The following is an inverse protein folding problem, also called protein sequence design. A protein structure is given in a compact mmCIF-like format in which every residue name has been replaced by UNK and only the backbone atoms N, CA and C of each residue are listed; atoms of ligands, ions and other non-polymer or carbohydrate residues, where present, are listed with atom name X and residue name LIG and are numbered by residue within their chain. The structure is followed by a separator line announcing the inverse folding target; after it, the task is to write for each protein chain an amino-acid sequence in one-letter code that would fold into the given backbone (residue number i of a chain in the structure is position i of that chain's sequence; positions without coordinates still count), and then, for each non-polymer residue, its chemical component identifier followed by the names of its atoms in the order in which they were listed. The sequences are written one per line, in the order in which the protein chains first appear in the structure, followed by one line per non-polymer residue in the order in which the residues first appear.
data_IF_176815024442
#
_entry.id   IF_176815024442
#
_cell.length_a   1.000
_cell.length_b   1.000
_cell.length_c   1.000
_cell.angle_alpha   90.00
_cell.angle_beta   90.00
_cell.angle_gamma   90.00
#
_symmetry.space_group_name_H-M   'P 1'
#
loop_
_entity.id
_entity.type
_entity.pdbx_description
1 polymer ?
#
# COMPACT_ATOMS: atom_id res chain seq x y z
N UNK A 1 -26.13 9.99 12.34
CA UNK A 1 -26.00 8.35 11.80
C UNK A 1 -24.79 8.62 10.99
N UNK A 2 -23.97 9.72 10.69
CA UNK A 2 -22.55 10.45 10.10
C UNK A 2 -21.35 9.55 10.79
N UNK A 3 -21.61 9.30 12.11
CA UNK A 3 -20.30 9.38 13.16
C UNK A 3 -19.62 8.01 13.05
N UNK A 4 -20.55 6.77 12.99
CA UNK A 4 -19.96 5.35 13.03
C UNK A 4 -19.81 5.23 11.64
N UNK A 5 -20.06 5.32 10.81
CA UNK A 5 -19.16 4.89 9.16
C UNK A 5 -17.63 5.28 9.07
N UNK A 6 -17.05 6.46 9.95
CA UNK A 6 -15.99 7.22 9.33
C UNK A 6 -14.60 6.23 10.32
N UNK A 7 -15.17 5.54 11.50
CA UNK A 7 -14.66 4.69 12.55
C UNK A 7 -14.44 3.48 12.10
N UNK A 8 -15.33 2.37 11.39
CA UNK A 8 -15.10 1.77 10.44
C UNK A 8 -14.37 1.70 9.78
N UNK A 9 -14.07 2.37 8.45
CA UNK A 9 -13.03 2.61 7.54
C UNK A 9 -11.63 2.96 7.79
N UNK A 10 -11.63 3.92 9.08
CA UNK A 10 -10.44 4.49 10.20
C UNK A 10 -9.95 2.79 10.53
N UNK A 11 -10.45 1.82 11.09
CA UNK A 11 -9.82 0.85 11.48
C UNK A 11 -9.72 0.03 10.73
N UNK A 12 -10.40 -0.25 9.57
CA UNK A 12 -10.31 -1.22 8.39
C UNK A 12 -9.17 -0.71 7.50
N UNK A 13 -8.95 0.25 7.43
CA UNK A 13 -7.57 0.99 6.88
C UNK A 13 -6.43 0.85 7.40
N UNK A 14 -6.56 1.55 9.05
CA UNK A 14 -5.36 0.88 9.71
C UNK A 14 -5.00 -0.59 9.99
N UNK A 15 -6.06 -1.18 10.38
CA UNK A 15 -5.87 -2.95 10.02
C UNK A 15 -5.24 -3.58 9.05
N UNK A 16 -5.54 -2.65 7.67
CA UNK A 16 -5.22 -3.55 6.14
C UNK A 16 -3.45 -2.85 5.78
N UNK A 17 -3.56 -1.74 6.42
CA UNK A 17 -2.16 -0.84 6.14
C UNK A 17 -1.16 -1.27 7.27
N UNK A 18 -1.17 -1.90 8.54
CA UNK A 18 -0.73 -2.78 9.46
C UNK A 18 -0.98 -4.26 9.14
N UNK A 19 -1.37 -4.74 8.64
CA UNK A 19 -1.72 -6.21 8.28
C UNK A 19 -0.65 -6.25 6.74
N UNK A 20 -0.75 -5.05 5.42
CA UNK A 20 0.01 -4.88 4.67
C UNK A 20 1.50 -4.47 4.95
N UNK A 21 2.02 -3.85 5.73
CA UNK A 21 3.32 -3.44 6.19
C UNK A 21 4.06 -4.47 6.85
N UNK A 22 3.37 -5.23 7.99
CA UNK A 22 4.19 -6.33 8.84
C UNK A 22 4.28 -7.18 7.26
N UNK A 23 3.38 -7.81 6.57
CA UNK A 23 3.43 -8.60 5.31
C UNK A 23 4.63 -8.12 4.50
N UNK A 24 4.60 -6.87 4.13
CA UNK A 24 5.27 -5.89 3.25
C UNK A 24 6.73 -6.50 3.65
N UNK A 25 6.66 -6.67 4.91
CA UNK A 25 7.84 -6.72 5.36
C UNK A 25 8.39 -8.05 5.06
N UNK A 26 7.40 -9.08 5.04
CA UNK A 26 7.72 -10.84 4.94
C UNK A 26 7.58 -10.97 3.46
N UNK A 27 7.03 -9.98 2.25
CA UNK A 27 7.36 -10.23 0.75
C UNK A 27 9.03 -9.64 0.52
N UNK A 28 9.47 -8.14 1.07
CA UNK A 28 10.42 -8.34 0.55
C UNK A 28 11.52 -8.76 1.29
N UNK A 29 11.50 -10.22 2.34
CA UNK A 29 12.23 -11.18 2.67
C UNK A 29 12.23 -12.26 1.98
N UNK A 30 10.75 -11.89 1.00
CA UNK A 30 10.51 -13.46 -0.25
C UNK A 30 11.16 -12.61 -1.22
N UNK A 31 12.06 -13.13 -1.34
CA UNK A 31 12.79 -13.32 -2.84
C UNK A 31 12.40 -13.16 -4.02
N UNK A 32 13.68 -12.17 -4.53
CA UNK A 32 13.88 -11.70 -6.07
C UNK A 32 12.79 -13.03 -7.47
N UNK A 33 12.85 -14.24 -7.01
CA UNK A 33 11.41 -15.41 -7.22
C UNK A 33 10.13 -14.99 -7.58
N UNK A 34 9.40 -14.12 -6.73
CA UNK A 34 8.38 -13.43 -6.20
C UNK A 34 8.09 -12.63 -7.15
N UNK A 35 9.07 -11.93 -7.65
CA UNK A 35 9.45 -10.58 -8.27
C UNK A 35 9.39 -10.92 -9.79
N UNK A 36 10.22 -11.93 -10.28
CA UNK A 36 10.54 -12.93 -11.41
C UNK A 36 8.87 -12.74 -11.64
N UNK A 37 8.09 -13.45 -11.24
CA UNK A 37 6.50 -14.27 -11.27
C UNK A 37 5.75 -13.11 -11.69
N UNK A 38 5.70 -12.12 -10.73
CA UNK A 38 5.02 -10.92 -11.08
C UNK A 38 5.43 -9.90 -12.94
N UNK A 39 6.49 -10.10 -13.23
CA UNK A 39 7.10 -9.46 -14.00
C UNK A 39 6.76 -10.46 -15.17
N UNK A 40 6.92 -11.88 -15.59
CA UNK A 40 6.41 -13.16 -16.27
C UNK A 40 5.07 -12.88 -16.47
N UNK A 41 4.46 -12.91 -15.07
CA UNK A 41 2.67 -12.40 -15.32
C UNK A 41 2.41 -11.35 -16.23
N UNK A 42 3.09 -10.07 -16.15
CA UNK A 42 2.93 -8.88 -16.92
C UNK A 42 3.21 -9.18 -18.28
N UNK A 43 4.62 -9.89 -18.87
CA UNK A 43 4.80 -10.14 -20.02
C UNK A 43 3.36 -10.47 -20.82
N UNK A 44 2.99 -11.68 -20.63
CA UNK A 44 1.44 -12.48 -21.19
C UNK A 44 0.13 -11.67 -20.55
N UNK A 45 -0.03 -10.89 -21.68
CA UNK A 45 -1.26 -10.47 -21.43
C UNK A 45 -2.43 -10.95 -20.48
N UNK A 46 -3.03 -11.93 -21.34
CA UNK A 46 -3.97 -13.04 -20.30
C UNK A 46 -3.57 -13.76 -19.71
N UNK A 47 -2.29 -13.54 -18.85
CA UNK A 47 -1.83 -14.66 -18.14
C UNK A 47 -2.57 -14.50 -16.69
N UNK A 48 -2.80 -15.39 -15.81
CA UNK A 48 -3.36 -15.44 -14.71
C UNK A 48 -2.71 -14.95 -13.59
N UNK A 49 -2.98 -14.65 -12.91
CA UNK A 49 -2.57 -14.56 -11.66
C UNK A 49 -1.69 -15.42 -10.94
N UNK A 50 -1.04 -15.62 -10.54
CA UNK A 50 0.06 -16.55 -10.12
C UNK A 50 -0.84 -17.01 -8.52
N UNK A 51 -0.81 -18.27 -8.21
CA UNK A 51 -1.44 -18.54 -6.97
C UNK A 51 -1.20 -18.07 -6.05
N UNK A 52 0.22 -17.98 -5.55
CA UNK A 52 0.49 -17.26 -4.52
C UNK A 52 -0.55 -15.55 -4.36
N UNK A 53 -0.44 -15.29 -4.91
CA UNK A 53 -1.18 -13.35 -5.32
C UNK A 53 -2.62 -13.90 -5.85
N UNK A 54 -3.46 -14.81 -5.67
CA UNK A 54 -4.80 -14.63 -5.74
C UNK A 54 -5.48 -14.29 -4.54
N UNK A 55 -5.41 -15.48 -3.60
CA UNK A 55 -6.04 -14.66 -2.41
C UNK A 55 -5.50 -12.65 -1.99
N UNK A 56 -4.51 -12.67 -2.40
CA UNK A 56 -4.48 -10.83 -2.49
C UNK A 56 -5.23 -10.33 -3.23
N UNK A 57 -5.51 -10.72 -4.59
CA UNK A 57 -5.96 -10.11 -5.02
C UNK A 57 -7.70 -9.86 -4.94
N UNK A 58 -8.25 -11.00 -4.45
CA UNK A 58 -9.39 -11.21 -4.53
C UNK A 58 -10.01 -10.31 -3.09
N UNK A 59 -8.83 -10.33 -2.15
CA UNK A 59 -8.98 -9.46 -0.83
C UNK A 59 -8.82 -7.60 -1.38
N UNK A 60 -7.85 -7.23 -2.50
CA UNK A 60 -7.80 -6.19 -2.98
C UNK A 60 -9.02 -5.96 -3.66
N UNK A 61 -9.35 -6.32 -4.32
CA UNK A 61 -11.22 -6.00 -4.76
C UNK A 61 -12.31 -5.88 -4.39
N UNK A 62 -12.01 -7.06 -3.03
CA UNK A 62 -13.17 -6.69 -2.10
C UNK A 62 -13.28 -5.45 -1.54
N UNK A 63 -12.06 -5.11 -1.21
CA UNK A 63 -11.93 -3.67 -0.53
C UNK A 63 -11.97 -2.32 -1.45
N UNK A 64 -11.64 -2.63 -2.73
CA UNK A 64 -11.73 -1.03 -3.50
C UNK A 64 -13.17 -1.43 -4.53
N UNK A 65 -13.67 -2.53 -4.64
CA UNK A 65 -14.50 -2.50 -5.56
C UNK A 65 -16.42 -3.04 -5.16
N UNK A 66 -15.90 -3.57 -3.39
CA UNK A 66 -17.33 -3.53 -2.93
C UNK A 66 -18.40 -2.86 -2.88
N UNK A 67 -17.96 -1.61 -2.31
CA UNK A 67 -19.20 -0.34 -2.58
C UNK A 67 -19.36 -0.04 -4.17
N UNK A 68 -18.77 -0.42 -4.60
CA UNK A 68 -19.00 0.01 -5.89
C UNK A 68 -20.37 -1.01 -7.05
N UNK A 69 -19.92 -2.34 -6.68
CA UNK A 69 -20.61 -3.22 -6.94
C UNK A 69 -21.89 -3.25 -6.26
N UNK A 70 -22.61 -2.37 -4.83
CA UNK A 70 -23.60 -2.83 -4.56
C UNK A 70 -24.13 -1.67 -5.09
N UNK A 71 -23.64 -0.58 -5.28
CA UNK A 71 -24.12 0.49 -5.68
C UNK A 71 -25.12 0.17 -7.37
N UNK A 72 -23.96 -0.46 -8.18
CA UNK A 72 -24.33 -0.93 -9.74
C UNK A 72 -25.71 -1.97 -9.22
N UNK A 73 -25.57 -2.41 -8.64
CA UNK A 73 -26.71 -3.95 -8.24
C UNK A 73 -27.98 -3.15 -8.36
N UNK A 74 -27.63 -1.95 -7.16
CA UNK A 74 -29.19 -1.18 -6.81
C UNK A 74 -30.08 -0.25 -7.66
N UNK A 75 -28.86 0.69 -8.71
CA UNK A 75 -28.78 0.84 -9.56
C UNK A 75 -29.41 0.38 -11.18
N UNK A 76 -29.20 -0.91 -10.98
CA UNK A 76 -29.86 -1.78 -12.11
C UNK A 76 -31.12 -2.21 -11.84
N UNK A 77 -31.50 -2.36 -10.34
CA UNK A 77 -32.68 -2.94 -9.84
C UNK A 77 -33.51 -1.24 -10.14
N UNK A 78 -33.07 -0.05 -10.16
CA UNK A 78 -34.03 1.38 -10.43
C UNK A 78 -34.03 0.80 -11.63
N UNK A 79 -33.21 0.65 -12.47
CA UNK A 79 -34.04 0.91 -14.01
C UNK A 79 -34.73 -0.16 -14.18
N UNK A 80 -34.68 -1.52 -13.89
CA UNK A 80 -35.26 -2.52 -13.71
C UNK A 80 -36.94 -2.03 -13.69
N UNK A 81 -37.09 -1.42 -12.70
CA UNK A 81 -38.33 -0.79 -12.42
C UNK A 81 -38.78 0.29 -13.36
N UNK A 82 -37.81 0.86 -14.03
CA UNK A 82 -38.72 2.31 -14.39
C UNK A 82 -38.78 1.86 -16.25
N UNK A 83 -38.67 0.44 -16.42
CA UNK A 83 -39.25 -0.12 -17.97
C UNK A 83 -40.53 -0.38 -17.71
N UNK A 84 -41.23 -0.29 -16.52
CA UNK A 84 -42.49 -0.63 -15.98
C UNK A 84 -43.14 0.49 -16.41
N UNK A 85 -42.88 1.63 -16.81
CA UNK A 85 -43.79 2.73 -17.99
C UNK A 85 -43.55 2.42 -18.89
N UNK A 86 -42.52 1.67 -19.68
CA UNK A 86 -42.70 1.38 -21.22
C UNK A 86 -44.25 0.06 -21.25
N UNK A 87 -43.91 -0.94 -20.09
CA UNK A 87 -44.94 -2.20 -20.63
C UNK A 87 -46.08 -1.16 -20.31
N UNK A 88 -46.70 -0.41 -19.99
CA UNK A 88 -47.99 0.10 -19.13
C UNK A 88 -48.45 0.98 -20.83
N UNK A 89 -47.35 1.45 -21.56
CA UNK A 89 -47.81 1.64 -23.36
C UNK A 89 -47.94 0.49 -24.36
N UNK A 90 -46.42 -0.38 -24.42
CA UNK A 90 -46.30 -1.10 -24.92
C UNK A 90 -47.30 -2.75 -24.57
N UNK A 91 -47.53 -3.22 -23.62
CA UNK A 91 -48.16 -4.43 -23.02
C UNK A 91 -49.31 -4.08 -22.15
N UNK A 92 -50.32 -3.36 -22.61
CA UNK A 92 -51.18 -2.83 -21.47
C UNK A 92 -52.16 -4.05 -21.40
N UNK A 93 -52.10 -5.24 -21.79
CA UNK A 93 -53.10 -6.45 -21.60
C UNK A 93 -52.04 -6.91 -19.99
N UNK A 94 -50.99 -6.87 -20.43
CA UNK A 94 -50.12 -7.39 -19.26
C UNK A 94 -49.84 -6.44 -18.13
N UNK A 95 -50.01 -5.25 -17.96
CA UNK A 95 -48.95 -4.28 -17.11
C UNK A 95 -49.57 -4.67 -15.86
N UNK A 96 -50.44 -4.93 -15.01
CA UNK A 96 -50.49 -4.93 -13.86
C UNK A 96 -49.76 -6.34 -13.33
N UNK A 97 -49.56 -7.47 -14.22
CA UNK A 97 -49.30 -8.76 -14.17
C UNK A 97 -47.48 -8.52 -14.14
N UNK A 98 -46.86 -7.30 -14.80
CA UNK A 98 -45.76 -7.16 -15.14
C UNK A 98 -45.44 -6.00 -13.74
N UNK A 99 -45.95 -5.21 -13.74
CA UNK A 99 -46.13 -4.99 -12.52
C UNK A 99 -45.48 -5.22 -11.49
N UNK A 100 -46.45 -6.27 -10.85
CA UNK A 100 -46.78 -7.33 -9.79
C UNK A 100 -45.35 -8.20 -9.84
N UNK A 101 -44.47 -8.69 -11.14
CA UNK A 101 -43.85 -9.49 -11.24
C UNK A 101 -42.28 -8.78 -10.84
N UNK A 102 -42.30 -7.65 -11.60
CA UNK A 102 -41.45 -6.76 -11.48
C UNK A 102 -40.62 -5.94 -10.05
N UNK A 103 -42.00 -5.74 -9.27
CA UNK A 103 -41.77 -5.25 -8.41
C UNK A 103 -41.50 -6.55 -7.07
N UNK A 104 -42.22 -7.49 -7.02
CA UNK A 104 -41.79 -9.27 -6.08
C UNK A 104 -40.24 -8.91 -6.57
N UNK A 105 -39.30 -9.45 -7.82
CA UNK A 105 -38.36 -9.68 -8.23
C UNK A 105 -37.29 -8.82 -7.36
N UNK A 106 -37.56 -7.40 -7.89
CA UNK A 106 -36.71 -5.73 -6.95
C UNK A 106 -36.75 -6.59 -6.12
N UNK A 107 -37.52 -6.61 -4.87
CA UNK A 107 -37.48 -6.72 -3.72
C UNK A 107 -36.93 -7.91 -3.60
N UNK A 108 -37.39 -9.09 -3.99
CA UNK A 108 -36.38 -9.98 -3.58
C UNK A 108 -34.44 -10.08 -3.95
N UNK A 109 -34.36 -9.00 -5.23
CA UNK A 109 -32.89 -8.95 -5.27
C UNK A 109 -32.23 -8.44 -4.15
N UNK A 110 -33.03 -7.21 -3.98
CA UNK A 110 -32.37 -6.04 -2.54
C UNK A 110 -32.73 -6.65 -1.46
N UNK A 111 -33.25 -7.82 -1.56
CA UNK A 111 -32.95 -7.97 0.04
C UNK A 111 -32.25 -9.35 0.33
N UNK A 112 -31.94 -10.21 -1.09
CA UNK A 112 -30.76 -10.81 -1.27
C UNK A 112 -29.53 -10.20 -1.38
N UNK A 113 -29.39 -8.86 -1.86
CA UNK A 113 -28.47 -8.20 -2.13
C UNK A 113 -28.43 -7.45 -0.71
N UNK A 114 -28.89 -6.85 0.04
CA UNK A 114 -28.49 -6.74 1.43
C UNK A 114 -27.80 -7.70 2.67
N UNK A 115 -28.76 -8.91 2.06
CA UNK A 115 -28.21 -9.96 3.01
C UNK A 115 -26.42 -10.06 2.67
N UNK A 116 -26.53 -10.41 1.33
CA UNK A 116 -25.13 -11.17 1.00
C UNK A 116 -23.78 -9.83 1.31
N UNK A 117 -24.26 -8.69 0.87
CA UNK A 117 -23.53 -7.63 0.80
C UNK A 117 -23.12 -7.09 2.35
N UNK A 118 -24.00 -7.67 3.02
CA UNK A 118 -23.68 -7.14 4.59
C UNK A 118 -22.89 -8.72 5.37
N UNK A 119 -22.87 -9.97 4.39
CA UNK A 119 -22.29 -11.07 5.35
C UNK A 119 -21.56 -11.87 4.55
N UNK A 120 -21.77 -11.75 3.35
CA UNK A 120 -20.23 -12.40 2.26
C UNK A 120 -19.23 -11.33 2.10
N UNK A 121 -18.27 -11.80 2.23
CA UNK A 121 -16.47 -11.82 2.31
C UNK A 121 -16.19 -11.91 1.02
N UNK A 122 -16.69 -13.18 0.26
CA UNK A 122 -16.31 -13.53 -0.87
C UNK A 122 -16.68 -12.79 -2.31
N UNK A 123 -15.53 -12.25 -2.79
CA UNK A 123 -16.40 -10.72 -3.81
C UNK A 123 -16.99 -12.14 -5.09
N UNK A 124 -16.13 -13.08 -4.93
CA UNK A 124 -16.91 -13.65 -6.36
C UNK A 124 -18.07 -13.93 -6.15
N UNK A 125 -18.77 -14.27 -5.14
CA UNK A 125 -20.13 -14.34 -5.38
C UNK A 125 -20.72 -13.40 -5.31
N UNK A 126 -20.56 -12.10 -4.79
CA UNK A 126 -20.72 -10.96 -4.57
C UNK A 126 -21.10 -10.39 -6.03
N UNK A 127 -19.73 -10.47 -6.99
CA UNK A 127 -20.11 -10.00 -8.59
C UNK A 127 -20.80 -10.92 -9.29
N UNK A 128 -21.37 -12.22 -8.78
CA UNK A 128 -22.58 -12.81 -9.44
C UNK A 128 -24.06 -12.73 -8.97
N UNK A 129 -24.25 -11.50 -8.71
CA UNK A 129 -25.79 -11.05 -8.18
C UNK A 129 -26.23 -11.02 -8.99
N UNK A 130 -25.64 -9.82 -9.71
CA UNK A 130 -26.18 -8.79 -10.84
C UNK A 130 -26.02 -9.73 -12.06
N UNK A 131 -25.08 -10.78 -12.66
CA UNK A 131 -25.23 -11.62 -14.06
C UNK A 131 -26.49 -12.71 -13.20
N UNK A 132 -26.62 -12.95 -12.18
CA UNK A 132 -27.79 -14.29 -12.28
C UNK A 132 -28.89 -12.86 -11.66
N UNK A 133 -29.68 -12.32 -11.39
CA UNK A 133 -30.55 -11.71 -11.26
C UNK A 133 -30.95 -10.72 -12.59
N UNK A 134 -30.17 -9.81 -13.20
CA UNK A 134 -30.25 -9.86 -15.07
C UNK A 134 -30.73 -11.36 -15.64
N UNK A 135 -30.03 -12.03 -15.68
CA UNK A 135 -30.37 -13.50 -16.54
C UNK A 135 -31.93 -13.78 -15.91
N UNK A 136 -32.72 -13.83 -14.31
CA UNK A 136 -34.03 -14.04 -13.95
C UNK A 136 -34.87 -12.92 -14.85
N UNK A 137 -34.47 -11.67 -14.69
CA UNK A 137 -35.12 -10.43 -15.24
C UNK A 137 -35.28 -11.16 -16.31
N UNK A 138 -34.31 -11.17 -17.35
CA UNK A 138 -34.19 -11.36 -18.73
C UNK A 138 -35.39 -12.73 -19.20
N UNK A 139 -35.14 -13.72 -18.37
CA UNK A 139 -36.34 -14.76 -18.51
C UNK A 139 -37.80 -14.89 -18.17
N UNK A 140 -38.31 -13.54 -17.19
CA UNK A 140 -39.38 -12.99 -16.60
C UNK A 140 -39.74 -12.13 -17.55
N UNK A 141 -39.01 -11.47 -17.98
CA UNK A 141 -39.26 -10.19 -19.12
C UNK A 141 -39.72 -10.85 -20.35
N UNK A 142 -39.00 -11.64 -21.02
CA UNK A 142 -39.28 -12.58 -22.37
C UNK A 142 -40.47 -13.11 -21.92
N UNK A 143 -40.84 -14.20 -21.03
CA UNK A 143 -41.93 -14.95 -20.80
C UNK A 143 -43.71 -14.12 -21.01
N UNK A 144 -43.45 -12.71 -20.06
CA UNK A 144 -44.39 -11.92 -20.10
C UNK A 144 -44.76 -11.35 -21.34
N UNK A 145 -43.22 -11.32 -22.42
CA UNK A 145 -43.51 -10.87 -23.86
C UNK A 145 -44.52 -12.38 -24.68
N UNK A 146 -44.12 -13.51 -24.23
CA UNK A 146 -44.58 -14.45 -25.21
C UNK A 146 -46.36 -14.31 -24.84
N UNK A 147 -46.88 -14.12 -23.48
CA UNK A 147 -47.88 -13.87 -23.03
C UNK A 147 -48.65 -13.16 -23.59
N UNK A 148 -48.57 -11.80 -23.59
CA UNK A 148 -48.79 -10.63 -24.25
C UNK A 148 -49.25 -10.65 -25.90
N UNK A 149 -50.32 -9.51 -26.22
CA UNK A 149 -51.59 -10.02 -27.48
C UNK A 149 -50.97 -8.82 -27.66
N UNK A 150 -50.29 -7.78 -27.40
CA UNK A 150 -50.07 -6.48 -27.88
C UNK A 150 -49.58 -6.60 -29.25
N UNK A 151 -49.89 -5.64 -30.48
CA UNK A 151 -49.15 -5.39 -31.53
C UNK A 151 -47.84 -5.07 -31.63
N UNK A 152 -47.34 -4.34 -30.31
CA UNK A 152 -45.91 -3.57 -30.37
C UNK A 152 -45.11 -4.71 -29.79
N UNK A 153 -45.38 -5.96 -29.23
CA UNK A 153 -44.33 -7.40 -28.84
C UNK A 153 -42.99 -7.06 -29.71
N UNK A 154 -43.16 -7.61 -30.96
CA UNK A 154 -42.32 -7.57 -31.99
C UNK A 154 -41.13 -6.61 -31.68
N UNK A 155 -41.25 -4.80 -31.69
CA UNK A 155 -40.47 -4.32 -31.58
C UNK A 155 -39.77 -4.14 -30.04
N UNK A 156 -41.06 -4.44 -29.47
CA UNK A 156 -40.27 -4.38 -27.85
C UNK A 156 -39.42 -5.39 -26.81
N UNK A 157 -38.87 -6.24 -28.19
CA UNK A 157 -38.08 -7.06 -27.95
C UNK A 157 -36.81 -6.79 -27.94
N UNK A 158 -36.31 -5.67 -28.84
CA UNK A 158 -35.08 -4.96 -28.95
C UNK A 158 -34.67 -4.21 -27.90
N UNK A 159 -35.26 -4.11 -27.02
CA UNK A 159 -35.07 -3.82 -25.68
C UNK A 159 -34.35 -4.76 -24.88
N UNK A 160 -34.52 -5.86 -25.28
CA UNK A 160 -33.75 -7.13 -24.70
C UNK A 160 -32.04 -7.34 -24.26
N UNK A 161 -31.49 -6.44 -25.24
CA UNK A 161 -29.68 -5.93 -25.32
C UNK A 161 -29.46 -5.49 -24.37
N UNK A 162 -30.46 -4.78 -23.59
CA UNK A 162 -30.00 -4.53 -22.22
C UNK A 162 -29.06 -5.33 -21.35
N UNK A 163 -30.12 -6.56 -21.37
CA UNK A 163 -29.73 -7.21 -20.63
C UNK A 163 -28.41 -8.31 -20.43
N UNK A 164 -28.47 -8.29 -21.61
CA UNK A 164 -26.95 -8.72 -22.09
C UNK A 164 -25.45 -7.87 -21.28
N UNK A 165 -25.75 -6.42 -21.93
CA UNK A 165 -25.03 -5.21 -21.97
C UNK A 165 -24.57 -5.36 -20.09
N UNK A 166 -25.59 -5.47 -19.73
CA UNK A 166 -25.72 -5.09 -17.67
C UNK A 166 -24.77 -5.79 -17.28
N UNK A 167 -25.30 -7.34 -18.11
CA UNK A 167 -24.36 -8.66 -17.33
C UNK A 167 -22.86 -8.83 -17.85
N UNK A 168 -22.70 -8.22 -18.95
CA UNK A 168 -21.41 -8.21 -19.73
C UNK A 168 -20.46 -6.76 -18.81
N UNK A 169 -20.64 -5.89 -19.55
CA UNK A 169 -20.08 -4.68 -18.62
C UNK A 169 -20.25 -4.73 -17.13
N UNK A 170 -20.56 -5.50 -16.45
CA UNK A 170 -20.61 -4.73 -14.82
C UNK A 170 -20.15 -5.88 -13.83
N UNK A 171 -19.72 -6.90 -14.66
CA UNK A 171 -18.90 -8.14 -13.75
C UNK A 171 -17.37 -7.89 -14.14
N UNK A 172 -16.54 -7.94 -12.61
CA UNK A 172 -15.12 -7.51 -12.64
C UNK A 172 -14.21 -8.57 -12.01
N UNK A 173 -14.57 -9.89 -11.81
CA UNK A 173 -13.64 -11.34 -10.99
C UNK A 173 -14.07 -11.89 -11.74
N UNK A 174 -15.38 -12.42 -12.41
CA UNK A 174 -15.27 -14.18 -12.51
C UNK A 174 -16.36 -13.97 -14.67
N UNK A 175 -15.50 -14.26 -15.55
CA UNK A 175 -15.20 -14.09 -16.91
C UNK A 175 -16.44 -15.16 -17.34
N UNK A 176 -16.08 -16.24 -17.28
CA UNK A 176 -16.93 -17.53 -16.49
C UNK A 176 -18.05 -17.78 -16.97
N UNK A 177 -18.52 -17.03 -15.29
CA UNK A 177 -19.81 -16.78 -14.60
C UNK A 177 -20.83 -15.92 -15.71
N UNK A 178 -20.43 -14.78 -15.74
CA UNK A 178 -20.65 -13.88 -16.47
C UNK A 178 -21.23 -14.38 -18.19
N UNK A 179 -19.92 -14.94 -18.81
CA UNK A 179 -20.04 -15.72 -19.95
C UNK A 179 -21.52 -16.41 -19.90
N UNK A 180 -21.63 -17.63 -19.14
CA UNK A 180 -22.77 -18.65 -18.84
C UNK A 180 -24.11 -17.60 -18.81
N UNK A 181 -23.89 -16.53 -18.31
CA UNK A 181 -25.20 -15.75 -17.99
C UNK A 181 -25.62 -15.11 -18.93
N UNK A 182 -24.89 -14.64 -19.63
CA UNK A 182 -24.62 -13.84 -21.22
C UNK A 182 -25.02 -15.36 -22.26
N UNK A 183 -24.89 -16.17 -22.22
CA UNK A 183 -25.40 -17.38 -22.93
C UNK A 183 -26.80 -17.61 -22.94
N UNK A 184 -27.68 -17.78 -21.87
CA UNK A 184 -29.21 -17.76 -21.04
C UNK A 184 -29.73 -17.09 -21.65
N UNK A 185 -29.31 -15.56 -21.55
CA UNK A 185 -30.17 -14.50 -22.05
C UNK A 185 -30.30 -14.64 -23.17
N UNK A 186 -28.92 -14.92 -24.06
CA UNK A 186 -29.04 -15.02 -25.22
C UNK A 186 -29.88 -15.96 -25.83
N UNK A 187 -30.58 -17.08 -25.46
CA UNK A 187 -30.99 -18.27 -25.45
C UNK A 187 -32.56 -17.50 -25.39
N UNK A 188 -33.05 -17.58 -24.01
CA UNK A 188 -33.84 -16.49 -23.95
C UNK A 188 -34.61 -16.12 -25.18
N UNK A 189 -33.68 -14.78 -25.65
CA UNK A 189 -33.87 -13.79 -26.13
C UNK A 189 -34.73 -14.44 -27.85
N UNK A 190 -33.19 -15.29 -27.92
CA UNK A 190 -33.78 -16.04 -29.45
C UNK A 190 -34.92 -16.98 -29.21
N UNK A 191 -35.16 -17.73 -28.28
CA UNK A 191 -36.71 -17.99 -28.03
C UNK A 191 -37.80 -17.20 -28.44
N UNK A 192 -38.04 -15.61 -27.68
CA UNK A 192 -38.63 -14.63 -27.88
C UNK A 192 -38.15 -14.44 -29.58
N UNK A 193 -37.70 -14.15 -29.96
CA UNK A 193 -37.48 -13.77 -31.24
C UNK A 193 -38.32 -14.95 -32.30
N UNK A 194 -38.06 -16.14 -32.68
CA UNK A 194 -38.44 -16.73 -33.20
C UNK A 194 -40.13 -17.33 -32.95
N UNK A 195 -40.57 -16.63 -31.33
CA UNK A 195 -41.74 -16.81 -31.79
C UNK A 195 -42.52 -15.23 -32.09
N UNK A 196 -42.12 -14.78 -31.30
CA UNK A 196 -42.95 -12.75 -32.18
C UNK A 196 -42.99 -12.08 -33.19
N UNK A 197 -41.34 -12.59 -33.77
CA UNK A 197 -40.88 -12.25 -34.87
C UNK A 197 -41.03 -12.14 -36.18
N UNK A 198 -41.56 -11.57 -36.97
CA UNK A 198 -41.64 -12.28 -38.38
C UNK A 198 -40.20 -12.76 -38.74
N UNK A 199 -40.35 -13.58 -39.96
CA UNK A 199 -38.84 -14.34 -40.40
C UNK A 199 -37.83 -13.06 -41.06
N UNK A 200 -38.15 -11.92 -41.43
CA UNK A 200 -37.49 -10.85 -41.84
C UNK A 200 -36.88 -10.03 -40.60
N UNK A 201 -37.97 -9.74 -39.51
CA UNK A 201 -37.60 -9.27 -38.46
C UNK A 201 -36.41 -9.53 -37.62
N UNK A 202 -36.72 -11.11 -37.27
CA UNK A 202 -35.91 -12.11 -36.49
C UNK A 202 -34.14 -11.99 -37.22
N UNK A 203 -34.36 -12.11 -38.45
CA UNK A 203 -33.14 -12.00 -39.78
C UNK A 203 -32.66 -10.29 -39.05
N UNK A 204 -33.25 -9.73 -38.99
CA UNK A 204 -32.72 -8.05 -39.29
C UNK A 204 -32.02 -7.78 -37.87
N UNK A 205 -33.15 -8.68 -36.86
CA UNK A 205 -32.56 -8.64 -35.02
C UNK A 205 -31.48 -9.64 -34.72
N UNK A 206 -31.63 -10.28 -35.31
CA UNK A 206 -30.06 -11.07 -35.25
C UNK A 206 -28.90 -10.86 -35.87
N UNK A 207 -28.83 -10.09 -36.78
CA UNK A 207 -27.60 -9.21 -37.34
C UNK A 207 -27.49 -8.01 -36.56
N UNK A 208 -28.09 -7.14 -36.00
CA UNK A 208 -27.76 -6.23 -35.10
C UNK A 208 -27.41 -6.64 -33.70
N UNK A 209 -28.12 -7.89 -33.06
CA UNK A 209 -28.03 -8.57 -31.91
C UNK A 209 -26.31 -8.81 -31.47
N UNK A 210 -26.18 -9.95 -32.78
CA UNK A 210 -24.76 -10.83 -32.89
C UNK A 210 -23.65 -9.88 -32.17
N UNK A 211 -23.49 -8.96 -33.26
CA UNK A 211 -22.34 -8.21 -33.08
C UNK A 211 -21.95 -7.19 -31.35
N UNK A 212 -23.36 -6.81 -31.25
CA UNK A 212 -23.41 -5.91 -30.27
C UNK A 212 -23.27 -6.90 -28.61
N UNK A 213 -23.74 -8.44 -28.77
CA UNK A 213 -22.71 -9.33 -28.10
C UNK A 213 -22.06 -9.52 -27.76
N UNK A 214 -21.25 -10.04 -28.48
CA UNK A 214 -19.97 -10.67 -29.22
C UNK A 214 -19.22 -9.19 -28.86
N UNK A 215 -19.44 -8.18 -28.97
CA UNK A 215 -18.45 -7.24 -27.88
C UNK A 215 -18.45 -7.06 -27.32
N UNK A 216 -19.48 -6.94 -26.21
CA UNK A 216 -20.08 -7.12 -25.22
C UNK A 216 -19.24 -7.99 -24.28
N UNK A 217 -19.30 -9.36 -24.63
CA UNK A 217 -18.17 -10.33 -24.40
C UNK A 217 -16.75 -9.77 -24.44
N UNK A 218 -16.14 -9.62 -25.51
CA UNK A 218 -14.80 -8.91 -25.26
C UNK A 218 -14.55 -7.52 -24.77
N UNK A 219 -15.86 -6.82 -24.13
CA UNK A 219 -15.14 -5.69 -23.91
C UNK A 219 -15.25 -6.70 -22.10
N UNK A 220 -15.72 -7.38 -21.81
CA UNK A 220 -16.04 -8.52 -20.00
C UNK A 220 -14.73 -8.62 -20.19
N UNK A 221 -14.37 -9.27 -21.21
CA UNK A 221 -12.79 -10.10 -21.15
C UNK A 221 -11.73 -9.05 -21.04
N UNK A 222 -11.60 -8.30 -21.75
CA UNK A 222 -10.73 -7.18 -21.96
C UNK A 222 -10.43 -6.08 -20.41
N UNK A 223 -11.72 -5.70 -19.88
CA UNK A 223 -11.60 -5.33 -18.39
C UNK A 223 -11.42 -6.18 -17.45
N UNK A 224 -11.33 -7.43 -17.59
CA UNK A 224 -10.55 -8.19 -16.35
C UNK A 224 -9.42 -8.51 -16.33
N UNK A 225 -9.06 -8.54 -17.70
CA UNK A 225 -7.48 -8.64 -17.95
C UNK A 225 -7.22 -7.73 -17.32
N UNK A 226 -7.29 -5.89 -17.78
CA UNK A 226 -7.29 -4.95 -17.34
C UNK A 226 -6.99 -4.46 -15.51
N UNK A 227 -8.05 -4.95 -14.85
CA UNK A 227 -7.96 -5.03 -13.96
C UNK A 227 -7.00 -6.31 -13.05
N UNK A 228 -6.77 -6.96 -13.29
CA UNK A 228 -5.86 -8.24 -12.71
C UNK A 228 -3.95 -7.88 -13.34
N UNK A 229 -3.77 -6.45 -13.97
CA UNK A 229 -2.21 -6.33 -15.05
C UNK A 229 -2.47 -5.21 -13.99
N UNK A 230 -3.68 -4.28 -13.89
CA UNK A 230 -3.29 -3.04 -12.95
C UNK A 230 -3.42 -3.35 -11.57
N UNK A 231 -3.59 -4.19 -11.00
CA UNK A 231 -3.76 -4.98 -9.61
C UNK A 231 -1.79 -5.73 -9.43
N UNK A 232 -1.63 -6.29 -10.17
CA UNK A 232 0.02 -6.92 -10.57
C UNK A 232 0.73 -5.62 -10.87
N UNK A 233 0.80 -4.56 -11.50
CA UNK A 233 1.61 -3.06 -11.80
C UNK A 233 1.40 -2.65 -10.07
N UNK A 234 0.56 -2.67 -9.30
CA UNK A 234 0.04 -2.01 -7.83
C UNK A 234 1.24 -2.47 -7.19
N UNK A 235 1.49 -4.06 -7.28
CA UNK A 235 2.37 -4.62 -6.36
C UNK A 235 3.68 -5.05 -6.64
N UNK A 236 4.17 -4.38 -7.95
CA UNK A 236 5.29 -4.36 -8.34
C UNK A 236 5.67 -2.87 -7.96
N UNK A 237 5.05 -1.78 -7.87
CA UNK A 237 4.76 -0.31 -7.65
C UNK A 237 5.32 -0.43 -6.61
N UNK A 238 4.61 -1.07 -5.63
CA UNK A 238 4.74 -1.35 -3.78
C UNK A 238 6.53 -1.74 -3.59
N UNK A 239 6.55 -3.00 -4.32
CA UNK A 239 7.76 -3.57 -4.27
C UNK A 239 8.33 -2.75 -4.71
N UNK A 240 9.00 -2.24 -5.55
CA UNK A 240 9.82 -0.68 -6.01
C UNK A 240 9.90 0.42 -5.39
N UNK A 241 8.98 0.70 -4.18
CA UNK A 241 8.77 1.33 -3.50
C UNK A 241 9.74 1.07 -1.85
N UNK A 242 9.80 -0.01 -1.97
CA UNK A 242 9.90 -0.58 -0.69
C UNK A 242 11.51 -0.53 -1.08
N UNK A 243 11.95 -0.95 -1.88
CA UNK A 243 13.15 -1.26 -2.54
C UNK A 243 14.33 0.26 -2.15
N UNK A 244 13.35 1.29 -2.80
CA UNK A 244 14.01 2.30 -2.73
C UNK A 244 13.90 3.06 -1.59
N UNK A 245 12.90 2.75 -0.66
CA UNK A 245 12.86 3.07 0.81
C UNK A 245 14.15 2.67 1.31
N UNK A 246 14.51 1.51 1.24
CA UNK A 246 15.52 0.70 1.77
C UNK A 246 16.63 0.97 1.25
N UNK A 247 16.89 1.16 0.23
CA UNK A 247 18.49 1.61 -0.20
C UNK A 247 18.67 3.24 0.41
N UNK A 248 17.34 4.19 0.68
CA UNK A 248 18.03 5.40 1.46
C UNK A 248 17.54 5.00 2.42
N UNK A 249 18.10 3.96 3.31
CA UNK A 249 17.62 4.28 4.66
C UNK A 249 19.13 3.47 5.65
N UNK A 250 20.16 3.05 4.84
CA UNK A 250 21.43 2.54 4.80
C UNK A 250 22.45 3.53 4.58
N UNK A 251 23.39 3.30 5.19
CA UNK A 251 25.08 4.58 4.65
C UNK A 251 25.77 3.06 3.81
N UNK A 252 25.82 3.53 2.72
CA UNK A 252 26.50 2.48 1.43
C UNK A 252 27.42 1.89 1.80
N UNK A 253 28.63 2.43 2.73
CA UNK A 253 29.97 1.99 3.01
C UNK A 253 29.78 1.03 4.36
N UNK A 254 28.97 1.42 5.53
CA UNK A 254 29.29 0.36 6.33
C UNK A 254 27.93 0.16 6.50
N UNK A 255 26.67 -0.11 5.46
CA UNK A 255 25.58 -0.77 6.18
C UNK A 255 24.80 -1.11 7.25
N UNK A 256 25.06 0.16 8.41
CA UNK A 256 24.12 0.36 9.40
C UNK A 256 23.40 1.80 8.70
N UNK A 257 22.58 1.89 9.80
CA UNK A 257 21.61 3.19 9.39
C UNK A 257 22.50 4.28 8.79
N UNK A 258 21.65 5.18 8.09
CA UNK A 258 22.17 6.57 7.50
C UNK A 258 21.34 7.31 8.37
N UNK A 259 21.96 8.53 8.60
CA UNK A 259 21.26 9.78 9.66
C UNK A 259 19.64 9.82 9.10
N UNK A 260 19.42 9.99 7.90
CA UNK A 260 17.75 10.04 7.79
C UNK A 260 17.29 9.09 8.07
N UNK A 261 17.39 7.71 8.24
CA UNK A 261 16.56 7.03 8.50
C UNK A 261 17.11 6.90 10.89
N UNK A 262 18.00 7.21 10.95
CA UNK A 262 18.12 7.61 12.15
C UNK A 262 17.19 8.47 13.21
N UNK A 263 17.33 9.75 12.42
CA UNK A 263 16.20 10.72 12.91
C UNK A 263 14.88 9.97 13.28
N UNK A 264 14.32 9.61 12.12
CA UNK A 264 13.32 8.84 11.79
C UNK A 264 12.77 8.15 12.96
N UNK A 265 13.70 7.01 13.34
CA UNK A 265 13.63 6.08 14.46
C UNK A 265 13.47 6.63 15.46
N UNK A 266 14.38 7.27 15.30
CA UNK A 266 14.61 8.18 16.94
C UNK A 266 13.65 8.93 17.72
N UNK A 267 13.25 9.24 16.43
CA UNK A 267 11.93 10.69 16.91
C UNK A 267 10.36 9.78 17.45
N UNK A 268 10.58 8.70 17.22
CA UNK A 268 9.53 7.66 16.90
C UNK A 268 9.47 7.33 18.11
N UNK A 269 10.74 6.70 18.46
CA UNK A 269 10.64 6.20 20.09
C UNK A 269 10.67 7.45 21.15
N UNK A 270 11.25 8.51 20.99
CA UNK A 270 11.31 9.59 21.99
C UNK A 270 9.63 9.79 22.34
N UNK A 271 8.76 9.59 21.04
CA UNK A 271 7.57 10.02 21.20
C UNK A 271 6.28 9.35 21.51
N UNK A 272 7.06 7.58 21.76
CA UNK A 272 6.00 6.92 22.50
C UNK A 272 5.74 6.51 23.69
N UNK A 273 4.26 6.34 23.82
CA UNK A 273 4.28 6.19 24.81
C UNK A 273 3.51 5.28 25.72
N UNK A 274 3.34 4.30 26.46
CA UNK A 274 4.03 4.45 27.52
C UNK A 274 5.79 4.45 27.01
N UNK A 275 6.72 5.43 27.88
CA UNK A 275 8.00 5.59 27.82
C UNK A 275 8.49 4.64 28.22
N UNK A 276 10.35 4.08 27.70
CA UNK A 276 10.76 3.20 28.34
C UNK A 276 11.12 4.11 29.92
N UNK A 277 12.06 3.50 30.55
CA UNK A 277 11.99 3.43 32.05
C UNK A 277 13.13 4.82 31.76
N UNK A 278 14.29 4.63 30.92
CA UNK A 278 15.39 5.84 30.59
C UNK A 278 15.91 5.28 28.91
N UNK A 279 16.17 6.15 28.48
CA UNK A 279 16.69 6.44 26.87
C UNK A 279 17.67 7.34 27.33
N UNK A 280 19.40 6.57 26.58
CA UNK A 280 20.35 7.14 26.15
C UNK A 280 21.16 7.23 24.93
N UNK A 281 21.90 8.61 24.32
CA UNK A 281 22.17 8.84 22.98
C UNK A 281 23.40 9.03 23.09
N UNK A 282 24.26 7.80 22.52
CA UNK A 282 25.86 7.90 21.87
C UNK A 282 26.17 8.55 20.74
N UNK A 283 26.85 9.85 20.91
CA UNK A 283 27.51 9.94 19.89
C UNK A 283 29.12 9.53 19.77
N UNK A 284 29.86 9.34 18.68
CA UNK A 284 31.40 8.97 18.71
C UNK A 284 31.80 9.26 16.96
N UNK A 285 33.15 9.40 17.37
CA UNK A 285 33.94 9.98 16.19
C UNK A 285 35.44 8.57 16.44
N UNK A 286 35.94 8.79 15.41
CA UNK A 286 37.43 8.16 15.08
C UNK A 286 37.92 9.00 15.20
N UNK A 287 39.09 9.03 16.24
CA UNK A 287 40.00 10.01 16.76
C UNK A 287 41.25 10.22 15.62
N UNK A 288 41.81 10.96 14.93
CA UNK A 288 42.28 11.64 14.28
C UNK A 288 42.45 10.54 12.48
N UNK A 289 40.77 10.60 12.18
CA UNK A 289 40.61 9.74 10.84
C UNK A 289 41.33 10.58 10.13
N UNK A 290 41.27 12.09 9.89
CA UNK A 290 42.00 12.53 9.02
C UNK A 290 43.73 12.18 8.60
N UNK A 291 44.14 11.77 9.67
CA UNK A 291 45.68 11.46 9.73
C UNK A 291 45.73 9.80 9.38
N UNK A 292 44.81 9.06 9.47
CA UNK A 292 44.75 7.77 8.99
C UNK A 292 44.55 7.89 7.16
N UNK A 293 43.82 9.18 6.53
CA UNK A 293 43.37 9.20 5.07
C UNK A 293 44.92 9.65 5.15
N UNK A 294 45.06 10.88 5.46
CA UNK A 294 46.48 11.32 5.07
C UNK A 294 47.55 10.40 4.69
N UNK A 295 47.61 9.46 5.82
CA UNK A 295 48.57 8.54 5.55
C UNK A 295 48.58 6.95 4.62
N UNK A 296 47.18 6.89 5.02
CA UNK A 296 46.86 5.39 4.06
C UNK A 296 46.35 5.69 3.40
N UNK A 297 45.69 6.47 2.35
CA UNK A 297 44.79 6.40 1.80
C UNK A 297 43.05 6.08 2.48
N UNK A 298 42.31 6.87 1.53
CA UNK A 298 40.77 6.81 1.44
C UNK A 298 40.26 5.44 1.60
N UNK A 299 41.09 4.24 1.17
CA UNK A 299 40.83 3.21 1.02
C UNK A 299 40.70 2.49 2.32
N UNK A 300 42.12 2.83 3.09
CA UNK A 300 42.34 2.39 4.58
C UNK A 300 41.35 3.01 5.57
N UNK A 301 40.93 4.19 5.45
CA UNK A 301 39.86 5.05 6.07
C UNK A 301 38.63 4.33 5.84
N UNK A 302 38.00 3.44 4.86
CA UNK A 302 37.13 3.18 4.50
C UNK A 302 36.78 1.86 5.28
N UNK A 303 37.84 0.98 5.76
CA UNK A 303 37.71 -0.12 5.72
C UNK A 303 37.67 -0.37 7.40
N UNK A 304 38.55 0.92 7.84
CA UNK A 304 38.59 1.57 9.43
C UNK A 304 36.87 1.91 9.61
N UNK A 305 36.69 2.41 8.77
CA UNK A 305 34.73 3.27 9.50
C UNK A 305 33.78 1.94 9.05
N UNK A 306 33.83 0.96 8.56
CA UNK A 306 33.52 -0.30 8.05
C UNK A 306 33.63 -1.73 9.35
N UNK A 307 35.13 -1.39 10.27
CA UNK A 307 35.72 -2.09 10.83
C UNK A 307 34.84 -1.34 12.32
N UNK A 308 34.77 -0.25 12.74
CA UNK A 308 34.32 0.25 13.68
C UNK A 308 32.46 -0.09 13.69
N UNK A 309 31.79 0.25 12.72
CA UNK A 309 30.48 -0.33 11.97
C UNK A 309 30.32 -2.13 12.88
N UNK A 310 30.59 -2.57 12.25
CA UNK A 310 30.98 -4.23 12.63
C UNK A 310 31.05 -4.84 14.42
N UNK A 311 32.15 -4.03 15.18
CA UNK A 311 32.48 -4.10 15.60
C UNK A 311 31.17 -3.49 17.14
N UNK A 312 30.99 -2.45 16.77
CA UNK A 312 30.12 -1.41 17.43
C UNK A 312 28.28 -2.35 17.28
N UNK A 313 27.71 -2.55 15.98
CA UNK A 313 26.84 -3.71 16.23
C UNK A 313 27.01 -4.99 16.76
N UNK A 314 28.29 -5.61 16.93
CA UNK A 314 28.17 -6.93 17.78
C UNK A 314 27.98 -6.68 19.71
N UNK A 315 28.42 -5.31 19.76
CA UNK A 315 28.72 -5.04 21.34
C UNK A 315 27.28 -4.09 21.81
N UNK A 316 26.14 -4.13 20.73
CA UNK A 316 24.58 -3.51 20.77
C UNK A 316 23.77 -4.62 20.64
N UNK A 317 22.41 -4.25 20.88
CA UNK A 317 21.10 -5.30 20.94
C UNK A 317 20.63 -4.86 19.70
N UNK A 318 19.63 -6.35 19.02
CA UNK A 318 18.65 -5.53 18.04
C UNK A 318 17.91 -4.49 17.70
N UNK A 319 17.41 -3.93 19.33
CA UNK A 319 16.59 -3.14 19.72
C UNK A 319 17.03 -1.80 19.33
N UNK A 320 18.35 -1.30 19.53
CA UNK A 320 19.26 -0.59 19.62
C UNK A 320 19.63 0.22 18.60
N UNK A 321 19.35 1.29 18.15
CA UNK A 321 19.26 2.16 16.89
C UNK A 321 20.65 2.79 16.53
N UNK A 322 21.45 1.94 15.59
CA UNK A 322 22.75 2.39 15.30
C UNK A 322 23.24 2.88 13.87
N UNK A 323 23.52 4.13 13.95
CA UNK A 323 23.78 4.75 12.43
C UNK A 323 25.05 5.32 12.64
N UNK A 324 25.52 5.41 11.02
CA UNK A 324 26.32 6.87 10.65
C UNK A 324 26.19 7.65 9.92
N UNK A 325 25.92 8.75 11.28
CA UNK A 325 25.62 10.29 11.21
C UNK A 325 26.00 11.19 10.04
N UNK A 326 27.88 10.79 10.17
CA UNK A 326 28.57 12.02 9.24
C UNK A 326 29.71 10.95 8.51
N UNK A 327 30.68 11.85 8.22
CA UNK A 327 31.88 10.90 7.57
C UNK A 327 32.11 10.00 8.25
N UNK A 328 33.20 10.34 9.82
CA UNK A 328 34.02 9.93 10.29
C UNK A 328 32.51 9.81 11.75
N UNK A 329 31.79 10.29 12.19
CA UNK A 329 30.76 10.16 12.47
C UNK A 329 29.76 8.82 13.11
N UNK A 330 29.34 8.58 14.24
CA UNK A 330 28.31 7.38 13.82
C UNK A 330 27.58 7.70 15.32
N UNK A 331 26.38 7.59 15.37
CA UNK A 331 25.21 7.52 16.31
C UNK A 331 24.48 6.49 16.92
N UNK A 332 23.91 6.62 18.28
CA UNK A 332 23.40 5.31 18.52
C UNK A 332 22.56 5.35 19.72
N UNK A 333 21.00 4.83 19.69
CA UNK A 333 19.71 5.20 20.69
C UNK A 333 19.71 4.09 21.17
N UNK A 334 20.64 3.92 22.69
CA UNK A 334 19.88 3.16 23.67
C UNK A 334 18.61 2.92 24.29
N UNK A 335 17.60 2.24 23.99
CA UNK A 335 16.05 2.19 24.83
C UNK A 335 16.21 1.61 25.60
N UNK A 336 15.40 1.75 26.46
CA UNK A 336 15.62 0.60 28.22
C UNK A 336 17.10 0.49 28.59
N UNK A 337 17.50 1.82 28.40
CA UNK A 337 18.65 1.56 28.94
C UNK A 337 19.40 2.64 30.31
N UNK A 338 19.38 2.69 31.43
CA UNK A 338 19.84 3.50 32.43
C UNK A 338 21.75 3.98 32.07
N UNK A 339 21.85 5.17 32.66
CA UNK A 339 23.17 5.93 32.21
C UNK A 339 24.21 4.79 32.68
N UNK A 340 24.15 4.36 33.53
CA UNK A 340 25.31 3.06 34.06
C UNK A 340 25.60 2.35 32.96
N UNK A 341 24.83 1.86 32.27
CA UNK A 341 24.28 0.39 31.42
C UNK A 341 25.50 1.25 30.64
N UNK A 342 24.51 2.26 29.61
CA UNK A 342 24.91 3.11 28.71
C UNK A 342 26.41 3.28 28.62
N UNK A 343 27.11 3.42 29.79
CA UNK A 343 28.36 3.85 30.30
C UNK A 343 28.97 2.54 30.15
N UNK A 344 28.84 1.38 30.35
CA UNK A 344 29.25 0.25 30.50
C UNK A 344 29.43 -0.11 29.02
N UNK A 345 28.07 -0.03 28.35
CA UNK A 345 28.05 -0.81 26.66
C UNK A 345 29.40 0.75 26.03
N UNK A 346 29.35 1.68 26.08
CA UNK A 346 30.33 2.44 25.94
C UNK A 346 31.99 2.02 25.90
N UNK A 347 31.96 2.46 27.28
CA UNK A 347 33.21 1.62 27.43
C UNK A 347 33.81 0.20 26.67
N UNK A 348 32.67 -0.77 26.65
CA UNK A 348 33.20 -1.78 25.84
C UNK A 348 33.20 -1.70 24.92
N UNK A 349 32.46 -0.87 24.06
CA UNK A 349 32.45 -0.21 22.66
C UNK A 349 34.10 0.50 22.05
N UNK A 350 34.59 1.27 23.08
CA UNK A 350 35.75 1.68 23.26
C UNK A 350 36.86 1.07 23.32
N UNK A 351 36.80 0.01 24.30
CA UNK A 351 37.76 -1.03 24.40
C UNK A 351 37.87 -2.11 23.66
N UNK A 352 36.62 -2.09 22.64
CA UNK A 352 36.97 -3.46 21.87
C UNK A 352 37.69 -2.75 20.36
N UNK A 353 37.23 -1.70 20.26
CA UNK A 353 37.60 -0.84 19.07
C UNK A 353 39.15 -0.40 19.24
N UNK A 354 39.57 0.02 20.95
CA UNK A 354 41.22 0.15 20.64
C UNK A 354 41.95 -0.80 20.94
N UNK A 355 41.58 -2.04 21.50
CA UNK A 355 42.07 -3.29 21.26
C UNK A 355 42.53 -4.12 19.38
N UNK A 356 41.66 -3.43 19.20
CA UNK A 356 41.51 -3.84 17.20
C UNK A 356 43.02 -3.52 16.54
N UNK A 357 43.45 -4.37 16.34
CA UNK A 357 44.31 -4.55 15.22
C UNK A 357 44.68 -4.44 14.03
N UNK A 358 44.42 -3.80 13.03
CA UNK A 358 44.06 -3.76 11.33
C UNK A 358 45.28 -3.70 11.10
N UNK A 359 44.98 -4.87 9.85
CA UNK A 359 46.44 -5.27 9.05
C UNK A 359 46.39 -3.96 7.72
N UNK A 360 47.15 -3.66 7.14
CA UNK A 360 46.66 -2.86 6.07
C UNK A 360 47.70 -3.62 5.08
N UNK A 361 48.99 -4.67 5.00
CA UNK A 361 49.33 -5.29 4.36
C UNK A 361 49.94 -6.00 5.52
N UNK A 362 50.89 -7.36 5.04
CA UNK A 362 51.71 -8.07 5.98
C UNK A 362 52.80 -7.10 6.55
N UNK A 363 53.48 -6.27 6.76
CA UNK A 363 54.23 -5.82 7.43
C UNK A 363 53.73 -3.96 7.99
N UNK A 364 52.74 -4.04 7.84
CA UNK A 364 51.80 -2.47 8.34
C UNK A 364 50.52 -2.70 8.68
N UNK A 365 50.60 -2.14 10.45
CA UNK A 365 48.94 -2.45 11.07
C UNK A 365 49.14 -1.28 11.48
N UNK A 366 47.52 -1.16 12.10
CA UNK A 366 47.37 0.19 12.47
C UNK A 366 46.45 0.00 13.82
N UNK A 367 46.02 0.75 14.36
CA UNK A 367 45.36 1.02 16.10
C UNK A 367 44.46 2.05 15.64
N UNK A 368 43.67 2.52 16.00
CA UNK A 368 42.89 3.44 16.03
C UNK A 368 42.12 3.81 17.60
N UNK A 369 41.46 4.75 17.65
CA UNK A 369 40.49 5.20 19.37
C UNK A 369 39.51 5.02 18.66
N UNK A 370 38.15 5.76 19.57
CA UNK A 370 37.40 6.55 19.54
C UNK A 370 36.96 7.51 20.48
N UNK A 371 36.01 8.83 20.66
CA UNK A 371 36.07 9.57 21.62
C UNK A 371 34.27 9.37 21.90
N UNK A 372 34.10 9.46 22.57
CA UNK A 372 32.50 8.79 22.91
C UNK A 372 31.36 10.14 23.63
N UNK A 373 30.60 10.75 23.49
CA UNK A 373 29.57 11.87 23.83
C UNK A 373 28.57 11.27 24.30
N UNK A 374 28.00 11.02 25.53
CA UNK A 374 26.70 10.57 25.37
C UNK A 374 25.77 11.59 26.42
N UNK A 375 24.56 11.10 26.27
CA UNK A 375 23.73 12.46 26.47
C UNK A 375 22.28 11.05 27.34
N UNK A 376 21.44 11.92 28.49
CA UNK A 376 20.62 11.33 28.85
C UNK A 376 19.12 11.25 28.49
N UNK A 377 18.27 11.24 28.60
CA UNK A 377 16.41 11.72 28.08
C UNK A 377 16.39 12.06 29.24
N UNK A 378 16.50 13.48 29.60
CA UNK A 378 16.23 13.67 31.28
C UNK A 378 14.46 14.46 31.16
N UNK A 379 14.01 14.25 30.43
CA UNK A 379 12.46 14.89 29.99
C UNK A 379 11.77 14.34 28.88
N UNK A 380 10.31 14.18 29.48
CA UNK A 380 9.43 13.42 28.32
C UNK A 380 9.35 14.46 26.98
N UNK A 381 9.45 16.22 27.51
CA UNK A 381 9.24 16.83 26.88
C UNK A 381 10.76 17.40 25.63
N UNK A 382 11.42 17.10 25.85
CA UNK A 382 12.95 17.26 25.44
C UNK A 382 12.72 16.78 23.96
N UNK A 383 13.30 17.20 23.23
CA UNK A 383 13.73 17.01 21.89
C UNK A 383 14.37 16.16 21.28
N UNK A 384 14.77 15.55 19.91
CA UNK A 384 15.68 14.80 19.88
C UNK A 384 16.50 15.73 19.49
N UNK A 385 16.92 16.75 18.61
CA UNK A 385 17.75 17.85 18.31
C UNK A 385 18.58 18.54 19.91
N UNK A 386 17.80 18.75 20.73
CA UNK A 386 18.76 18.65 21.75
C UNK A 386 19.24 18.00 23.07
N UNK A 387 18.51 16.63 22.32
CA UNK A 387 19.47 15.34 22.99
C UNK A 387 20.67 15.05 21.86
N UNK A 388 20.69 15.30 20.78
CA UNK A 388 21.89 15.47 20.08
C UNK A 388 22.79 16.36 20.10
N UNK A 389 22.37 17.60 20.33
CA UNK A 389 23.47 18.60 20.82
C UNK A 389 23.89 18.61 22.33
N UNK A 390 23.56 17.91 23.08
CA UNK A 390 23.83 17.55 24.69
C UNK A 390 25.27 16.40 24.56
N UNK A 391 25.01 15.08 24.04
CA UNK A 391 25.72 14.23 22.81
C UNK A 391 26.85 14.85 22.93
N UNK A 392 26.61 15.76 21.30
CA UNK A 392 27.47 16.46 20.32
C UNK A 392 28.98 17.64 21.42
N UNK A 393 28.12 18.09 22.66
CA UNK A 393 28.70 18.76 23.35
C UNK A 393 29.98 17.80 24.30
N UNK A 394 29.21 16.56 24.79
CA UNK A 394 29.81 15.96 25.60
C UNK A 394 30.95 14.97 24.76
N UNK A 395 30.97 14.90 23.50
CA UNK A 395 31.88 14.34 22.62
C UNK A 395 32.82 15.41 22.60
N UNK A 396 33.07 16.74 22.22
CA UNK A 396 33.67 17.79 22.08
C UNK A 396 34.59 17.75 23.09
N UNK A 397 33.89 17.69 24.56
CA UNK A 397 34.78 17.84 25.52
C UNK A 397 35.88 16.63 26.05
N UNK A 398 35.50 15.24 25.66
CA UNK A 398 35.55 14.18 25.22
C UNK A 398 37.07 14.14 24.75
N UNK A 399 37.20 14.53 23.22
CA UNK A 399 38.31 14.80 22.29
C UNK A 399 39.07 16.26 22.57
N UNK A 400 38.57 17.15 23.31
CA UNK A 400 39.62 17.85 23.80
C UNK A 400 40.19 17.89 25.41
N UNK A 401 39.84 16.64 25.99
CA UNK A 401 40.38 16.33 27.44
C UNK A 401 40.96 15.43 26.69
N UNK A 402 41.80 14.81 25.80
CA UNK A 402 43.06 13.99 25.06
C UNK A 402 42.35 12.50 24.61
N UNK A 403 40.88 12.62 23.98
CA UNK A 403 40.57 11.22 22.84
C UNK A 403 40.58 9.99 23.63
N UNK A 404 40.14 8.90 23.03
CA UNK A 404 39.99 7.92 23.12
C UNK A 404 39.72 7.67 24.77
N UNK A 405 38.28 8.17 25.20
CA UNK A 405 37.37 8.28 26.21
C UNK A 405 35.71 8.60 26.03
N UNK A 406 35.48 8.28 27.25
CA UNK A 406 33.66 8.63 27.35
C UNK A 406 34.07 9.98 28.01
N UNK A 407 32.27 11.11 27.51
CA UNK A 407 31.86 11.79 28.51
C UNK A 407 30.68 11.71 28.71
N UNK A 408 29.93 11.80 29.45
CA UNK A 408 28.64 12.36 29.77
C UNK A 408 28.45 13.53 30.22
N UNK A 409 27.12 14.32 29.03
CA UNK A 409 26.86 15.60 29.12
C UNK A 409 26.22 15.94 30.53
N UNK A 410 27.43 17.35 30.92
CA UNK A 410 26.39 17.86 31.82
C UNK A 410 26.19 19.55 31.73
N UNK A 411 25.71 20.26 32.39
CA UNK A 411 25.01 21.35 32.08
C UNK A 411 25.84 22.33 32.03
N UNK A 412 27.32 22.08 33.20
CA UNK A 412 28.06 23.15 33.09
C UNK A 412 29.34 22.87 32.15
N UNK A 413 28.93 22.30 30.80
CA UNK A 413 29.98 21.77 29.89
C UNK A 413 30.02 22.91 28.80
N UNK A 414 31.35 23.68 28.67
CA UNK A 414 30.76 24.91 27.39
C UNK A 414 30.94 24.64 26.55
N UNK A 415 29.99 25.20 25.82
CA UNK A 415 29.01 24.64 24.25
C UNK A 415 30.43 25.13 23.48
N UNK A 416 31.09 24.34 22.41
CA UNK A 416 31.66 24.74 21.26
C UNK A 416 31.40 25.86 20.75
N UNK A 417 32.36 26.73 20.37
CA UNK A 417 32.24 27.99 19.80
C UNK A 417 32.28 28.23 18.55
N UNK A 418 32.17 26.74 17.62
CA UNK A 418 31.79 26.01 16.46
C UNK A 418 30.90 24.72 16.39
N UNK A 419 30.12 24.56 15.97
CA UNK A 419 29.21 23.52 15.89
C UNK A 419 30.32 22.44 15.33
N UNK A 420 30.87 21.00 15.28
CA UNK A 420 31.72 20.12 14.91
C UNK A 420 31.14 19.47 13.96
N UNK A 421 29.63 19.57 13.32
CA UNK A 421 29.11 19.20 12.17
C UNK A 421 28.48 20.73 11.74
N UNK A 422 28.06 21.01 10.43
CA UNK A 422 27.72 21.77 9.83
C UNK A 422 25.61 21.69 10.36
N UNK A 423 25.30 22.59 10.85
CA UNK A 423 23.97 22.71 11.27
C UNK A 423 23.25 21.73 10.87
N UNK A 424 22.48 20.53 11.26
CA UNK A 424 22.12 19.46 10.77
C UNK A 424 20.54 19.80 10.06
N UNK A 425 20.49 20.74 10.69
CA UNK A 425 18.91 21.11 10.38
C UNK A 425 18.77 21.92 9.26
N UNK A 426 19.68 22.71 8.97
CA UNK A 426 19.88 23.60 7.70
C UNK A 426 19.07 23.05 6.35
N UNK A 427 19.34 21.56 6.57
CA UNK A 427 18.73 20.57 5.34
C UNK A 427 17.48 19.83 4.78
N UNK A 428 16.69 20.31 6.77
CA UNK A 428 15.67 19.88 6.33
C UNK A 428 14.63 21.06 7.43
N UNK A 429 14.48 21.90 6.77
CA UNK A 429 13.24 22.48 6.91
C UNK A 429 11.70 21.63 6.52
N UNK A 430 11.01 21.27 7.15
CA UNK A 430 9.50 20.54 6.93
C UNK A 430 8.83 21.43 5.90
N UNK A 431 8.67 20.95 5.02
CA UNK A 431 7.86 21.98 4.22
C UNK A 431 6.44 21.84 5.48
N UNK A 432 6.15 23.32 5.44
CA UNK A 432 5.46 23.53 6.26
C UNK A 432 4.08 22.98 5.98
N UNK A 433 3.04 22.99 6.96
CA UNK A 433 2.48 21.78 6.80
C UNK A 433 1.13 23.02 6.03
N UNK A 434 1.34 23.84 5.91
CA UNK A 434 0.30 25.16 4.80
C UNK A 434 0.91 24.97 3.13
N UNK A 435 2.13 24.92 3.50
CA UNK A 435 2.19 24.18 1.83
C UNK A 435 1.96 22.87 0.77
N UNK A 436 2.07 21.95 2.14
CA UNK A 436 0.84 20.94 1.71
C UNK A 436 -0.64 20.88 1.10
N UNK A 437 -1.16 22.24 2.08
CA UNK A 437 -2.52 22.36 2.03
C UNK A 437 -2.61 23.42 0.21
N UNK A 438 -1.67 24.16 0.23
CA UNK A 438 -1.41 24.58 -1.12
C UNK A 438 -1.46 23.43 -2.33
N UNK A 439 -0.55 22.75 -2.11
CA UNK A 439 -0.12 21.82 -3.25
C UNK A 439 -1.48 20.79 -3.66
N UNK A 440 -2.21 20.45 -2.80
CA UNK A 440 -3.42 19.67 -2.96
C UNK A 440 -4.44 21.06 -3.53
N UNK A 441 -4.21 21.88 -3.01
CA UNK A 441 -5.72 22.32 -3.98
C UNK A 441 -5.38 23.21 -5.21
N UNK A 442 -3.90 22.97 -5.74
CA UNK A 442 -3.50 23.32 -7.30
C UNK A 442 -4.07 22.11 -7.33
N UNK A 443 -3.65 20.74 -7.34
CA UNK A 443 -3.70 19.48 -8.08
C UNK A 443 -5.52 19.63 -7.62
N UNK A 444 -6.54 19.63 -7.11
CA UNK A 444 -7.68 19.48 -7.32
C UNK A 444 -7.92 20.48 -8.32
N UNK A 445 -7.23 21.54 -8.42
CA UNK A 445 -7.85 22.61 -9.89
C UNK A 445 -7.34 22.41 -11.30
N UNK A 446 -6.51 21.71 -11.49
CA UNK A 446 -5.88 21.29 -12.66
C UNK A 446 -7.09 20.39 -13.10
N UNK A 447 -7.71 19.23 -12.08
CA UNK A 447 -8.68 17.91 -12.38
C UNK A 447 -10.36 18.72 -13.16
N UNK A 448 -10.20 19.64 -12.30
CA UNK A 448 -11.76 20.02 -12.76
C UNK A 448 -11.80 21.02 -14.13
N UNK A 449 -10.76 21.25 -14.81
CA UNK A 449 -10.20 22.00 -16.25
C UNK A 449 -10.10 20.88 -17.47
N UNK A 450 -9.96 19.63 -17.10
CA UNK A 450 -9.85 18.31 -18.39
C UNK A 450 -11.10 17.76 -17.92
#
# INVERSE_FOLDING_TARGET
MSSSNENIYSTANMSFQNSTTDRSLKLAECDLQNRQLIEDALVHRAAPIPAQFQQYFYNYLYVHRHQNLRQINYMAQIAFLLYFFADIFIIPDMFFLSGLIRVSLVIAVMFCCYYLFKHQKNIRVLDMILPVGTTVAAATWIGLLLLSSSPHVSTYIYASAIFVLITNLCVQTEFKGALYCSIFIALFIMLGVTHLMSLSQAFIFTVVFTPLWAFSIYINWNNIINIRRSFLRTLLDEWNYQTLKNLAHTDDLTQLFNRRHFVDMAERSIHQWPKPASTCLLMFDVDYFKRINDNYGHDVGDRVLQLIAEITRKEMRSSDVLARFGGEEFIALLEDTQLQDCLMIAERIRCSIQKQVMHINPDQKIQFTISIGIAELESPQQELEDLIKHADIALYEAKKAGRNRIRVYHPNMLQPTKPLSPNPWNVFKPLNKQEQSGAHHKAKQSWSAL
#
